data_IF_050543199201
#
_entry.id   IF_050543199201
#
_cell.length_a   1.000
_cell.length_b   1.000
_cell.length_c   1.000
_cell.angle_alpha   90.00
_cell.angle_beta   90.00
_cell.angle_gamma   90.00
#
_symmetry.space_group_name_H-M   'P 1'
#
loop_
_entity.id
_entity.type
_entity.pdbx_description
1 polymer ?
#
# COMPACT_ATOMS: atom_id res chain seq x y z
N UNK A 1 -39.97 -11.82 -6.79
CA UNK A 1 -38.68 -11.31 -6.94
C UNK A 1 -38.09 -13.03 -7.42
N UNK A 2 -36.94 -13.04 -8.50
CA UNK A 2 -36.82 -14.16 -8.93
C UNK A 2 -35.09 -13.92 -8.36
N UNK A 3 -34.60 -15.50 -7.34
CA UNK A 3 -33.55 -15.81 -7.43
C UNK A 3 -32.01 -15.48 -7.55
N UNK A 4 -31.01 -14.63 -7.27
CA UNK A 4 -30.27 -14.75 -8.25
C UNK A 4 -29.11 -16.37 -7.87
N UNK A 5 -28.64 -16.74 -9.12
CA UNK A 5 -28.40 -18.12 -8.76
C UNK A 5 -26.84 -17.67 -7.62
N UNK A 6 -25.92 -18.39 -6.94
CA UNK A 6 -25.05 -18.13 -6.13
C UNK A 6 -23.99 -17.57 -6.75
N UNK A 7 -23.66 -17.91 -8.44
CA UNK A 7 -22.64 -17.07 -9.53
C UNK A 7 -23.31 -15.79 -9.84
N UNK A 8 -24.55 -15.47 -9.83
CA UNK A 8 -24.31 -14.06 -10.23
C UNK A 8 -24.65 -13.55 -8.87
N UNK A 9 -25.45 -13.89 -7.55
CA UNK A 9 -24.89 -13.21 -6.28
C UNK A 9 -23.60 -12.72 -6.10
N UNK A 10 -22.59 -13.65 -6.09
CA UNK A 10 -21.05 -13.86 -6.26
C UNK A 10 -20.55 -12.22 -6.85
N UNK A 11 -21.00 -12.47 -8.41
CA UNK A 11 -20.72 -11.05 -9.01
C UNK A 11 -21.08 -9.53 -8.56
N UNK A 12 -22.51 -9.94 -8.13
CA UNK A 12 -23.29 -8.86 -7.69
C UNK A 12 -22.06 -7.96 -6.06
N UNK A 13 -21.99 -9.13 -5.07
CA UNK A 13 -21.43 -9.14 -4.08
C UNK A 13 -20.00 -8.43 -4.01
N UNK A 14 -19.30 -8.95 -5.26
CA UNK A 14 -17.90 -8.14 -5.82
C UNK A 14 -18.17 -6.75 -6.41
N UNK A 15 -18.97 -6.28 -7.28
CA UNK A 15 -19.65 -5.09 -7.61
C UNK A 15 -20.16 -4.13 -6.79
N UNK A 16 -20.32 -4.48 -5.75
CA UNK A 16 -21.19 -3.50 -4.50
C UNK A 16 -19.82 -3.37 -3.57
N UNK A 17 -18.86 -4.49 -3.14
CA UNK A 17 -18.10 -3.92 -2.51
C UNK A 17 -16.47 -3.19 -3.08
N UNK A 18 -16.50 -3.87 -4.16
CA UNK A 18 -15.55 -3.05 -5.74
C UNK A 18 -16.39 -0.95 -5.32
N UNK A 19 -17.34 -1.06 -5.90
CA UNK A 19 -17.33 0.18 -6.01
C UNK A 19 -17.61 0.99 -4.58
N UNK A 20 -17.82 0.11 -3.36
CA UNK A 20 -17.83 1.17 -2.14
C UNK A 20 -16.50 0.92 -1.72
N UNK A 21 -15.61 0.23 -2.01
CA UNK A 21 -13.72 0.83 -1.75
C UNK A 21 -13.56 1.74 -2.71
N UNK A 22 -13.93 1.95 -3.94
CA UNK A 22 -13.72 3.09 -5.18
C UNK A 22 -14.47 3.95 -4.19
N UNK A 23 -15.74 4.54 -3.91
CA UNK A 23 -15.86 5.62 -2.87
C UNK A 23 -15.27 5.97 -1.80
N UNK A 24 -15.21 5.33 -1.25
CA UNK A 24 -14.27 5.59 0.36
C UNK A 24 -13.10 5.88 -0.15
N UNK A 25 -12.10 5.48 -1.11
CA UNK A 25 -10.95 6.24 -1.72
C UNK A 25 -11.35 7.21 -1.97
N UNK A 26 -12.25 7.80 -3.22
CA UNK A 26 -12.04 8.86 -3.61
C UNK A 26 -12.67 10.27 -1.94
N UNK A 27 -13.38 9.82 -1.35
CA UNK A 27 -13.48 10.54 -0.08
C UNK A 27 -12.29 10.64 0.83
N UNK A 28 -11.22 9.88 0.69
CA UNK A 28 -10.05 9.92 1.13
C UNK A 28 -9.08 10.97 -0.01
N UNK A 29 -9.08 11.03 -0.57
CA UNK A 29 -8.40 11.74 -1.25
C UNK A 29 -9.08 13.12 -1.38
N UNK A 30 -10.34 13.18 -1.44
CA UNK A 30 -10.74 14.50 -1.58
C UNK A 30 -10.72 15.28 -0.15
N UNK A 31 -10.66 14.54 0.85
CA UNK A 31 -10.80 15.31 1.97
C UNK A 31 -9.28 15.70 2.12
N UNK A 32 -8.01 14.95 2.00
CA UNK A 32 -6.85 14.89 2.18
C UNK A 32 -6.05 15.35 1.38
N UNK A 33 -6.02 15.07 -0.18
CA UNK A 33 -5.59 15.70 -1.13
C UNK A 33 -5.62 17.18 -1.69
N UNK A 34 -7.32 17.59 -1.20
CA UNK A 34 -7.75 18.71 -2.12
C UNK A 34 -6.75 19.82 -1.48
N UNK A 35 -6.48 19.97 -0.21
CA UNK A 35 -6.14 21.17 0.70
C UNK A 35 -4.34 21.02 0.54
N UNK A 36 -3.54 20.24 -0.30
CA UNK A 36 -2.32 19.84 -0.35
C UNK A 36 -1.99 20.99 -0.57
N UNK A 37 -0.77 21.66 -0.25
CA UNK A 37 0.47 22.58 -0.35
C UNK A 37 1.55 22.31 -0.61
N UNK A 38 2.15 22.67 -1.90
CA UNK A 38 3.49 22.22 -2.37
C UNK A 38 3.47 20.64 -2.16
N UNK A 39 2.77 19.97 -2.10
CA UNK A 39 2.73 18.42 -2.27
C UNK A 39 3.27 17.98 -0.42
N UNK A 40 2.88 18.86 0.35
CA UNK A 40 2.90 18.53 1.75
C UNK A 40 1.49 18.90 2.21
N UNK A 41 1.48 17.84 3.50
CA UNK A 41 0.49 17.70 4.30
C UNK A 41 0.54 18.33 5.76
N UNK A 42 1.44 19.61 5.95
CA UNK A 42 1.81 19.81 7.21
C UNK A 42 1.28 19.92 8.39
N UNK A 43 -0.51 20.14 8.54
CA UNK A 43 -1.60 19.59 8.92
C UNK A 43 -2.22 18.36 8.94
N UNK A 44 -1.54 17.38 8.70
CA UNK A 44 -1.67 15.94 8.88
C UNK A 44 -2.53 15.83 10.00
N UNK A 45 -1.95 16.18 11.51
CA UNK A 45 -2.53 15.78 12.35
C UNK A 45 -3.83 15.88 13.00
N UNK A 46 -4.43 17.54 12.00
CA UNK A 46 -5.60 17.91 12.08
C UNK A 46 -6.59 16.85 11.53
N UNK A 47 -6.16 15.72 10.96
CA UNK A 47 -6.61 14.49 9.59
C UNK A 47 -6.72 13.41 10.70
N UNK A 48 -6.13 13.28 11.56
CA UNK A 48 -6.50 11.92 12.28
C UNK A 48 -8.16 11.48 12.84
N UNK A 49 -8.80 12.34 13.03
CA UNK A 49 -10.33 11.69 13.72
C UNK A 49 -10.91 11.38 12.10
N UNK A 50 -10.86 11.83 10.95
CA UNK A 50 -11.06 11.27 9.80
C UNK A 50 -10.04 9.89 9.18
N UNK A 51 -9.01 10.12 9.56
CA UNK A 51 -8.49 8.82 9.57
C UNK A 51 -8.57 7.65 10.27
N UNK A 52 -9.13 7.73 11.43
CA UNK A 52 -9.84 6.59 12.19
C UNK A 52 -11.12 6.55 11.72
N UNK A 53 -12.04 7.08 11.30
CA UNK A 53 -13.38 6.93 10.69
C UNK A 53 -13.24 6.11 9.42
N UNK A 54 -12.58 6.68 8.77
CA UNK A 54 -11.63 6.24 7.55
C UNK A 54 -11.70 4.24 7.78
N UNK A 55 -10.89 4.43 8.93
CA UNK A 55 -10.15 2.84 9.34
C UNK A 55 -11.57 2.05 9.52
N UNK A 56 -12.23 2.48 10.21
CA UNK A 56 -13.30 1.63 10.34
C UNK A 56 -14.33 1.28 9.56
N UNK A 57 -14.80 2.06 7.95
CA UNK A 57 -15.00 1.78 7.34
C UNK A 57 -14.62 1.08 6.44
N UNK A 58 -12.98 0.97 6.14
CA UNK A 58 -12.39 0.46 4.98
C UNK A 58 -12.49 -1.16 6.19
N UNK A 59 -12.93 -1.54 7.25
CA UNK A 59 -12.86 -2.53 7.99
C UNK A 59 -14.19 -3.68 7.96
N UNK A 60 -15.33 -2.38 7.44
CA UNK A 60 -16.90 -3.07 7.09
C UNK A 60 -16.92 -3.50 5.97
N UNK A 61 -15.51 -3.40 5.17
CA UNK A 61 -16.02 -4.21 3.69
C UNK A 61 -15.98 -5.81 3.83
N UNK A 62 -16.83 -6.32 3.21
CA UNK A 62 -17.26 -7.61 3.42
C UNK A 62 -15.70 -8.84 3.21
N UNK A 63 -15.98 -9.73 3.89
CA UNK A 63 -14.86 -10.65 3.34
C UNK A 63 -15.52 -11.62 1.90
N UNK A 64 -14.89 -11.56 1.13
CA UNK A 64 -15.58 -12.71 0.27
C UNK A 64 -15.31 -13.63 0.14
N UNK A 65 -15.35 -14.85 -0.47
CA UNK A 65 -15.55 -16.41 -0.40
C UNK A 65 -13.23 -16.28 -1.19
N UNK A 66 -12.82 -17.22 -0.56
CA UNK A 66 -11.49 -17.23 -0.94
C UNK A 66 -11.24 -17.76 -2.47
N UNK A 67 -11.78 -16.60 -3.26
CA UNK A 67 -10.84 -16.71 -4.79
C UNK A 67 -10.33 -15.52 -5.29
N UNK A 68 -10.07 -15.54 -6.65
CA UNK A 68 -9.54 -14.23 -7.52
C UNK A 68 -10.20 -12.88 -7.31
N UNK A 69 -11.70 -13.06 -6.95
CA UNK A 69 -12.66 -11.33 -7.06
C UNK A 69 -11.66 -11.48 -5.32
N UNK A 70 -11.44 -12.28 -4.27
CA UNK A 70 -11.53 -11.81 -3.11
C UNK A 70 -10.07 -11.34 -3.24
N UNK A 71 -9.03 -11.84 -3.86
CA UNK A 71 -7.08 -10.96 -4.49
C UNK A 71 -7.66 -9.98 -4.76
N UNK A 72 -8.10 -9.75 -5.44
CA UNK A 72 -8.60 -8.26 -6.46
C UNK A 72 -9.01 -7.42 -5.44
N UNK A 73 -10.24 -7.30 -4.75
CA UNK A 73 -10.81 -6.39 -3.76
C UNK A 73 -9.90 -6.66 -2.26
N UNK A 74 -8.73 -7.30 -1.66
CA UNK A 74 -7.82 -7.45 -0.65
C UNK A 74 -6.87 -6.19 -1.25
N UNK A 75 -6.30 -6.12 -2.96
CA UNK A 75 -5.80 -5.38 -3.15
C UNK A 75 -5.87 -3.54 -3.23
N UNK A 76 -6.95 -3.47 -3.75
CA UNK A 76 -7.86 -2.20 -3.72
C UNK A 76 -8.51 -1.91 -2.15
N UNK A 77 -8.23 -2.76 -1.32
CA UNK A 77 -8.41 -2.26 0.22
C UNK A 77 -7.44 -1.96 1.03
N UNK A 78 -5.57 -2.43 0.30
CA UNK A 78 -4.71 -1.81 0.66
C UNK A 78 -4.66 -0.66 0.38
N UNK A 79 -4.61 -0.72 -0.92
CA UNK A 79 -4.85 0.72 -1.68
C UNK A 79 -5.48 1.61 -0.90
N UNK A 80 -6.58 1.43 -0.39
CA UNK A 80 -7.68 2.45 0.15
C UNK A 80 -6.49 3.01 1.36
N UNK A 81 -6.20 1.57 2.20
CA UNK A 81 -5.46 2.40 3.57
C UNK A 81 -3.97 2.98 3.12
N UNK A 82 -3.56 2.66 1.94
CA UNK A 82 -2.59 3.54 1.75
C UNK A 82 -2.51 4.81 1.67
N UNK A 83 -3.70 5.05 1.05
CA UNK A 83 -4.18 6.66 1.05
C UNK A 83 -4.72 7.17 2.26
N UNK A 84 -4.81 6.35 3.42
CA UNK A 84 -5.03 6.80 4.47
C UNK A 84 -3.68 7.53 5.07
N UNK A 85 -2.90 6.57 4.99
CA UNK A 85 -1.86 7.06 5.76
C UNK A 85 -0.61 7.30 4.93
N UNK A 86 -0.75 7.58 3.70
CA UNK A 86 0.44 8.45 2.73
C UNK A 86 0.83 9.57 3.36
N UNK A 87 -0.25 10.39 3.99
CA UNK A 87 -0.37 12.27 4.25
C UNK A 87 1.14 11.97 5.48
N UNK A 88 0.90 10.80 6.54
CA UNK A 88 1.44 10.58 7.89
C UNK A 88 3.13 10.61 7.36
N UNK A 89 3.40 9.38 6.47
CA UNK A 89 4.42 9.11 6.05
C UNK A 89 5.55 9.72 5.32
N UNK A 90 4.51 10.91 4.27
CA UNK A 90 5.14 11.82 3.80
C UNK A 90 5.83 12.93 4.78
N UNK A 91 4.84 13.41 5.43
CA UNK A 91 5.65 14.44 6.46
C UNK A 91 6.92 13.63 6.82
N UNK A 92 6.63 12.62 7.44
CA UNK A 92 7.40 12.04 8.80
C UNK A 92 8.76 11.76 7.97
N UNK A 93 9.02 11.01 6.59
CA UNK A 93 9.84 10.55 6.11
C UNK A 93 10.32 11.23 4.93
N UNK A 94 9.55 11.94 4.33
CA UNK A 94 10.50 12.88 2.99
C UNK A 94 10.68 14.86 3.69
N UNK A 95 9.75 15.29 4.51
CA UNK A 95 9.64 16.32 5.45
C UNK A 95 10.12 16.00 6.67
N UNK A 96 10.84 15.44 7.15
CA UNK A 96 11.07 15.02 8.30
C UNK A 96 10.29 16.18 9.11
N UNK A 97 9.42 16.11 9.66
CA UNK A 97 8.15 16.30 10.35
C UNK A 97 7.08 15.59 10.71
N UNK A 98 7.96 14.47 11.71
CA UNK A 98 7.41 13.77 12.20
C UNK A 98 6.42 14.46 13.69
N UNK A 99 4.94 13.94 14.13
CA UNK A 99 4.06 14.32 15.13
C UNK A 99 3.90 13.60 16.01
N UNK A 100 4.69 13.06 16.74
CA UNK A 100 4.30 11.83 17.97
C UNK A 100 2.46 11.09 18.13
N UNK A 101 1.64 12.67 17.95
CA UNK A 101 0.45 12.51 18.05
C UNK A 101 -0.47 11.30 16.95
N UNK A 102 0.81 11.28 16.09
CA UNK A 102 0.02 10.58 14.56
C UNK A 102 0.99 9.16 14.47
N UNK A 103 2.19 8.90 14.94
CA UNK A 103 3.08 8.22 14.76
C UNK A 103 1.93 6.35 14.48
N UNK A 104 1.38 6.37 15.29
CA UNK A 104 0.64 5.32 14.94
C UNK A 104 0.08 5.08 13.34
N UNK A 105 -0.29 6.05 13.04
CA UNK A 105 -0.31 6.30 11.22
C UNK A 105 0.73 6.04 10.68
N UNK A 106 2.06 6.59 10.61
CA UNK A 106 3.31 6.16 10.15
C UNK A 106 3.44 4.47 10.63
N UNK A 107 3.57 3.89 11.63
CA UNK A 107 3.59 2.67 11.68
C UNK A 107 2.72 1.86 11.03
N UNK A 108 1.59 2.34 10.95
CA UNK A 108 0.73 1.35 10.52
C UNK A 108 0.89 1.29 8.97
N UNK A 109 1.12 2.62 8.47
CA UNK A 109 1.58 2.92 6.88
C UNK A 109 3.24 1.43 6.54
N UNK A 110 3.94 1.76 7.51
CA UNK A 110 4.85 1.12 7.16
C UNK A 110 4.94 -0.07 6.92
N UNK A 111 3.72 -0.56 8.19
CA UNK A 111 3.34 -1.83 8.09
C UNK A 111 2.33 -2.41 7.04
N UNK A 112 1.54 -1.41 6.30
CA UNK A 112 1.00 -1.66 4.99
C UNK A 112 1.98 -2.46 4.09
N UNK A 113 2.96 -1.27 3.92
CA UNK A 113 4.07 -0.79 2.50
C UNK A 113 4.60 -2.80 2.91
N UNK A 114 4.98 -3.46 4.36
CA UNK A 114 5.33 -4.78 4.05
C UNK A 114 4.28 -5.90 3.94
N UNK A 115 2.90 -5.75 4.11
CA UNK A 115 2.05 -6.70 4.03
C UNK A 115 1.91 -6.36 2.48
N UNK A 116 1.73 -5.59 1.88
CA UNK A 116 1.53 -5.11 0.41
C UNK A 116 2.46 -6.36 -0.18
N UNK A 117 3.17 -6.19 0.59
CA UNK A 117 4.38 -7.27 -0.54
C UNK A 117 4.24 -8.86 0.01
N UNK A 118 4.02 -9.21 1.33
CA UNK A 118 3.96 -10.44 1.98
C UNK A 118 2.70 -10.65 0.91
N UNK A 119 1.26 -10.21 0.96
CA UNK A 119 0.15 -10.54 0.56
C UNK A 119 0.06 -10.67 -0.82
N UNK A 120 1.30 -9.94 -1.62
CA UNK A 120 1.56 -10.42 -3.27
C UNK A 120 2.30 -11.44 -3.31
N UNK A 121 3.24 -11.99 -2.53
CA UNK A 121 4.70 -12.77 -2.61
C UNK A 121 3.92 -14.01 -3.80
N UNK A 122 2.91 -14.79 -3.22
CA UNK A 122 2.18 -16.06 -4.25
C UNK A 122 2.22 -15.31 -5.71
N UNK A 123 1.90 -14.23 -5.93
CA UNK A 123 1.99 -13.59 -7.30
C UNK A 123 3.36 -13.79 -8.05
N UNK A 124 4.13 -12.95 -7.24
CA UNK A 124 5.62 -12.79 -7.70
C UNK A 124 5.82 -13.33 -9.00
N UNK A 125 5.67 -14.65 -9.22
CA UNK A 125 6.19 -15.39 -10.57
C UNK A 125 5.05 -16.24 -11.32
N UNK A 126 3.92 -15.41 -11.07
CA UNK A 126 2.53 -15.70 -11.88
C UNK A 126 2.37 -15.17 -13.11
N UNK A 127 2.33 -14.97 -14.35
CA UNK A 127 1.61 -14.64 -15.55
C UNK A 127 0.19 -14.27 -14.64
N UNK A 128 -0.31 -13.03 -15.11
CA UNK A 128 -1.62 -12.75 -14.52
C UNK A 128 -2.03 -10.90 -14.97
N UNK A 129 -2.98 -10.74 -15.32
CA UNK A 129 -3.24 -9.22 -15.71
C UNK A 129 -2.77 -8.21 -15.01
N UNK A 130 -2.56 -8.73 -13.86
CA UNK A 130 -2.54 -7.69 -12.51
C UNK A 130 -1.02 -7.74 -12.39
N UNK A 131 -0.15 -8.31 -13.11
CA UNK A 131 1.53 -8.66 -13.01
C UNK A 131 2.28 -7.11 -12.98
N UNK A 132 1.91 -6.00 -14.06
CA UNK A 132 2.68 -5.15 -13.69
C UNK A 132 2.33 -4.24 -13.61
N UNK A 133 0.87 -4.29 -12.23
CA UNK A 133 0.30 -2.97 -11.40
C UNK A 133 1.05 -4.17 -9.85
N UNK A 134 1.40 -5.16 -9.57
CA UNK A 134 2.18 -5.55 -8.91
C UNK A 134 3.32 -5.42 -8.56
N UNK A 135 4.07 -5.69 -9.50
CA UNK A 135 5.20 -4.97 -9.49
C UNK A 135 5.57 -3.42 -9.12
N UNK A 136 4.98 -2.91 -9.39
CA UNK A 136 5.21 -1.09 -9.63
C UNK A 136 4.39 -0.54 -7.90
N UNK A 137 3.28 -1.61 -7.43
CA UNK A 137 3.36 -1.09 -6.11
C UNK A 137 3.61 -1.81 -5.30
N UNK A 138 4.63 -3.00 -5.06
CA UNK A 138 5.67 -3.84 -4.22
C UNK A 138 6.42 -3.24 -4.12
N UNK A 139 7.09 -2.62 -5.58
CA UNK A 139 8.22 -1.67 -6.00
C UNK A 139 8.27 -0.59 -5.16
N UNK A 140 7.30 -0.09 -4.89
CA UNK A 140 6.55 1.41 -4.27
C UNK A 140 6.54 1.05 -2.29
N UNK A 141 5.90 0.07 -1.97
CA UNK A 141 6.45 -0.22 -0.69
C UNK A 141 7.68 -0.61 -0.83
N UNK A 142 8.67 -1.42 -1.23
CA UNK A 142 9.95 -1.35 -0.82
C UNK A 142 10.99 0.14 -0.48
N UNK A 143 10.37 0.88 -1.63
CA UNK A 143 10.99 2.23 -1.52
C UNK A 143 10.47 3.17 -0.47
N UNK A 144 9.74 3.27 0.33
CA UNK A 144 9.01 3.64 1.09
C UNK A 144 9.39 3.17 2.23
N UNK A 145 9.88 1.55 2.36
CA UNK A 145 10.54 1.06 3.94
C UNK A 145 12.03 1.78 3.66
N UNK A 146 12.82 1.87 2.65
CA UNK A 146 13.97 2.19 2.41
C UNK A 146 14.25 3.40 2.47
N UNK A 147 12.98 4.57 2.19
CA UNK A 147 13.22 6.00 2.94
C UNK A 147 12.86 6.07 4.19
N UNK A 148 12.52 5.16 5.09
CA UNK A 148 12.16 5.04 6.31
C UNK A 148 13.45 4.62 7.02
N UNK A 149 14.09 3.85 6.52
CA UNK A 149 15.51 3.29 7.01
C UNK A 149 16.37 4.01 7.32
N UNK A 150 16.45 5.15 6.45
CA UNK A 150 16.97 6.31 6.40
C UNK A 150 16.54 7.57 6.96
N UNK A 151 15.85 7.53 7.17
CA UNK A 151 14.93 8.62 8.46
C UNK A 151 15.02 8.62 9.69
N UNK A 152 16.23 9.32 10.34
CA UNK A 152 16.06 9.43 11.88
C UNK A 152 14.13 9.33 12.48
N UNK A 153 13.73 10.02 11.99
CA UNK A 153 12.11 10.38 12.48
C UNK A 153 11.47 9.39 12.25
N UNK A 154 12.26 8.04 11.14
CA UNK A 154 10.92 7.30 11.47
C UNK A 154 11.23 5.90 11.03
N UNK A 155 13.06 5.75 11.10
CA UNK A 155 13.75 4.40 11.37
C UNK A 155 13.11 3.50 12.57
N UNK A 156 12.64 4.04 13.62
CA UNK A 156 12.25 3.76 14.89
C UNK A 156 10.54 2.90 14.95
N UNK A 157 10.25 3.29 13.94
CA UNK A 157 8.70 2.64 13.50
C UNK A 157 8.46 1.79 12.50
N UNK A 158 9.75 1.39 11.95
CA UNK A 158 9.68 0.40 10.68
C UNK A 158 9.49 -1.02 11.37
N UNK A 159 8.70 -2.09 11.08
CA UNK A 159 8.17 -2.98 11.34
C UNK A 159 9.43 -4.32 11.25
N UNK A 160 9.09 -5.50 12.04
CA UNK A 160 10.34 -6.37 11.99
C UNK A 160 9.73 -6.71 10.82
N UNK A 161 10.81 -7.31 10.15
CA UNK A 161 11.05 -8.30 8.84
C UNK A 161 10.98 -7.35 7.86
N UNK A 162 11.05 -5.92 8.03
CA UNK A 162 11.10 -5.08 6.51
C UNK A 162 12.35 -5.41 5.64
N UNK A 163 13.50 -6.11 6.14
CA UNK A 163 14.13 -6.51 5.32
C UNK A 163 14.17 -7.39 4.47
N UNK A 164 13.56 -8.63 4.83
CA UNK A 164 13.26 -9.80 4.45
C UNK A 164 11.93 -9.43 3.43
N UNK A 165 11.17 -8.36 3.44
CA UNK A 165 10.06 -8.12 2.42
C UNK A 165 10.56 -6.94 1.57
N UNK A 166 11.96 -6.31 1.62
CA UNK A 166 12.32 -5.68 0.64
C UNK A 166 13.17 -6.54 -0.39
N UNK A 167 14.10 -7.21 0.22
CA UNK A 167 14.65 -8.29 0.01
C UNK A 167 13.52 -9.69 -1.19
N UNK A 168 12.04 -9.34 -1.08
CA UNK A 168 11.12 -10.15 -1.72
C UNK A 168 11.01 -9.37 -2.55
N UNK A 169 10.87 -8.20 -2.95
CA UNK A 169 10.88 -7.35 -3.79
C UNK A 169 12.16 -7.59 -5.11
N UNK A 170 13.18 -7.31 -4.28
CA UNK A 170 14.40 -7.63 -5.16
C UNK A 170 14.14 -8.97 -6.26
N UNK A 171 13.98 -9.84 -5.28
CA UNK A 171 13.64 -11.50 -6.21
C UNK A 171 12.56 -11.44 -7.00
N UNK A 172 11.99 -10.20 -6.63
CA UNK A 172 10.22 -10.58 -7.87
C UNK A 172 10.90 -9.78 -9.10
N UNK A 173 11.13 -8.70 -9.25
CA UNK A 173 12.26 -7.99 -9.99
C UNK A 173 12.92 -8.84 -10.93
N UNK A 174 13.94 -9.41 -10.53
CA UNK A 174 14.87 -9.91 -10.73
C UNK A 174 14.09 -11.37 -11.88
N UNK A 175 13.32 -11.65 -11.45
CA UNK A 175 12.33 -12.89 -12.22
C UNK A 175 12.06 -11.71 -13.34
N UNK A 176 11.71 -11.15 -13.43
CA UNK A 176 10.78 -10.06 -14.45
C UNK A 176 11.51 -9.52 -15.28
N UNK A 177 12.67 -8.89 -14.94
CA UNK A 177 13.94 -8.11 -15.66
C UNK A 177 14.04 -8.22 -17.28
N UNK A 178 14.06 -9.27 -17.67
CA UNK A 178 14.22 -9.27 -18.92
C UNK A 178 12.36 -9.59 -20.25
N UNK A 179 11.53 -9.59 -19.19
CA UNK A 179 10.61 -9.56 -19.93
C UNK A 179 9.44 -7.93 -19.57
N UNK A 180 9.91 -7.59 -18.74
CA UNK A 180 9.27 -6.19 -18.04
C UNK A 180 10.49 -5.27 -18.05
N UNK A 181 10.65 -4.33 -18.74
CA UNK A 181 11.87 -3.11 -18.87
C UNK A 181 11.86 -2.43 -17.77
N UNK A 182 10.55 -2.05 -17.24
CA UNK A 182 10.40 -0.95 -16.12
C UNK A 182 11.16 -2.18 -14.59
N UNK A 183 10.86 -3.30 -14.62
CA UNK A 183 11.80 -4.43 -13.73
C UNK A 183 12.87 -4.53 -13.54
N UNK A 184 13.73 -4.24 -14.46
CA UNK A 184 15.16 -4.06 -14.75
C UNK A 184 15.64 -3.07 -13.99
N UNK A 185 15.08 -1.73 -14.43
CA UNK A 185 15.38 -0.42 -14.01
C UNK A 185 15.07 0.17 -12.12
N UNK A 186 13.55 -0.80 -12.14
CA UNK A 186 13.52 -0.67 -10.82
C UNK A 186 14.70 -1.83 -9.50
N UNK A 187 14.78 -2.68 -10.40
CA UNK A 187 16.02 -4.11 -9.64
C UNK A 187 17.21 -3.15 -9.32
N UNK A 188 18.03 -2.56 -10.70
CA UNK A 188 18.76 -1.99 -10.37
C UNK A 188 18.86 -0.90 -9.32
N UNK A 189 18.06 0.16 -9.27
CA UNK A 189 17.74 1.49 -7.94
C UNK A 189 17.53 0.87 -6.54
N UNK A 190 16.87 -0.03 -6.47
CA UNK A 190 16.91 -1.31 -5.25
C UNK A 190 18.11 -1.63 -4.91
N UNK A 191 18.75 -2.55 -5.93
CA UNK A 191 20.36 -2.98 -5.46
C UNK A 191 20.94 -1.41 -4.85
N UNK A 192 21.24 -0.81 -5.60
CA UNK A 192 21.86 0.53 -5.54
C UNK A 192 21.57 1.04 -4.06
N UNK A 193 20.21 1.03 -3.65
CA UNK A 193 19.94 1.63 -2.27
C UNK A 193 20.33 0.50 -1.23
N UNK A 194 20.46 -0.49 -1.58
CA UNK A 194 20.29 -2.24 -0.59
C UNK A 194 21.91 -1.82 -0.10
N UNK A 195 22.84 -1.91 -0.67
CA UNK A 195 23.91 -1.65 -0.43
C UNK A 195 24.61 -0.99 0.14
N UNK A 196 23.64 -0.25 0.73
CA UNK A 196 23.96 0.77 1.57
C UNK A 196 23.24 0.62 3.10
N UNK A 197 22.87 -0.55 3.25
CA UNK A 197 22.34 -1.04 4.49
C UNK A 197 23.18 -0.98 5.69
N UNK A 198 24.90 -1.11 5.40
CA UNK A 198 25.62 -1.06 6.75
C UNK A 198 26.57 -0.16 6.92
N UNK A 199 26.58 1.20 6.15
CA UNK A 199 27.66 2.32 5.82
C UNK A 199 26.80 3.32 7.34
#
# INVERSE_FOLDING_TARGET
MEQLSPEESRAWYFFLAETAIRRLTMRIIQLFFRNQTDGRFPDAHLMREYSLDFEVQAAECPEMSDDVLKFVLRGHLLDCYEWIYFPYMLEAIAHQHRQAQTDEFVARGLQMSMERIHKNRKGFKHRHHGVWLMLRSCTRSALILLAASRCHEAVELLPPGWKDAVLGVVEMLAYWQEEVEDARDRLRILKELIDTWGA
#
